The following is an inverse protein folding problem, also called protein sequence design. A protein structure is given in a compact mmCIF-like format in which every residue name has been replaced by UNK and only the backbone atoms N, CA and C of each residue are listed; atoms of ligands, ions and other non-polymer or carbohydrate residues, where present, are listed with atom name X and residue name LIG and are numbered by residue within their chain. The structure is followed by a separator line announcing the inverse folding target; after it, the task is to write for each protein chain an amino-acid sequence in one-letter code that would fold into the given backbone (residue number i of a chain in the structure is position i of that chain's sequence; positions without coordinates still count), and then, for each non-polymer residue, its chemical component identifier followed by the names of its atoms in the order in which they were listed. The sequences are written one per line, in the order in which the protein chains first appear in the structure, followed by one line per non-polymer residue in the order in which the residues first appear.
data_IF_134319656042
#
_entry.id   IF_134319656042
#
_cell.length_a   1.000
_cell.length_b   1.000
_cell.length_c   1.000
_cell.angle_alpha   90.00
_cell.angle_beta   90.00
_cell.angle_gamma   90.00
#
_symmetry.space_group_name_H-M   'P 1'
#
loop_
_entity.id
_entity.type
_entity.pdbx_description
1 polymer ?
#
# COMPACT_ATOMS: atom_id res chain seq x y z
N UNK A 1 -15.00 4.73 15.53
CA UNK A 1 -13.87 5.57 14.27
C UNK A 1 -12.70 6.37 15.03
N UNK A 2 -11.51 6.52 14.80
CA UNK A 2 -10.46 6.90 15.77
C UNK A 2 -10.53 8.18 15.13
N UNK A 3 -10.65 9.35 15.86
CA UNK A 3 -10.43 10.68 15.57
C UNK A 3 -9.63 11.37 14.41
N UNK A 4 -10.15 12.21 13.34
CA UNK A 4 -9.27 12.59 12.42
C UNK A 4 -7.84 13.03 12.84
N UNK A 5 -7.38 13.62 14.21
CA UNK A 5 -6.11 14.06 14.43
C UNK A 5 -5.78 12.84 15.03
N UNK A 6 -5.99 11.93 15.54
CA UNK A 6 -5.30 10.96 15.75
C UNK A 6 -4.79 9.84 14.89
N UNK A 7 -5.59 9.40 13.59
CA UNK A 7 -5.52 9.24 12.69
C UNK A 7 -4.02 9.58 12.03
N UNK A 8 -4.49 11.20 11.99
CA UNK A 8 -3.49 11.85 11.16
C UNK A 8 -1.85 12.17 11.78
N UNK A 9 -2.15 11.90 13.30
CA UNK A 9 -0.71 11.97 14.14
C UNK A 9 0.13 10.38 13.78
N UNK A 10 -0.82 9.05 13.51
CA UNK A 10 -0.65 7.85 13.59
C UNK A 10 0.57 8.09 12.36
N UNK A 11 -0.07 8.54 11.28
CA UNK A 11 0.21 8.49 9.80
C UNK A 11 1.62 9.54 9.46
N UNK A 12 1.57 10.68 10.31
CA UNK A 12 2.88 11.57 10.49
C UNK A 12 4.04 10.42 10.83
N UNK A 13 3.57 9.96 12.37
CA UNK A 13 4.45 8.63 12.57
C UNK A 13 5.18 8.16 11.76
N UNK A 14 4.43 7.73 10.82
CA UNK A 14 4.23 6.07 9.83
C UNK A 14 5.14 6.80 9.13
N UNK A 15 5.17 8.23 8.31
CA UNK A 15 6.10 8.76 7.26
C UNK A 15 7.12 8.65 7.53
N UNK A 16 7.58 9.60 9.14
CA UNK A 16 8.99 9.52 9.68
C UNK A 16 9.58 8.20 9.75
N UNK A 17 9.06 7.51 10.36
CA UNK A 17 9.64 5.71 10.04
C UNK A 17 10.20 5.23 8.76
N UNK A 18 9.46 5.86 7.70
CA UNK A 18 9.68 5.20 6.14
C UNK A 18 10.57 6.03 6.02
N UNK A 19 10.76 7.41 5.88
CA UNK A 19 11.81 8.32 5.89
C UNK A 19 12.80 7.80 6.01
N UNK A 20 13.18 7.48 7.49
CA UNK A 20 14.15 7.18 8.20
C UNK A 20 14.78 5.95 8.07
N UNK A 21 14.00 5.16 6.39
CA UNK A 21 14.42 3.50 6.63
C UNK A 21 14.14 2.75 7.73
N UNK A 22 13.38 2.81 8.29
CA UNK A 22 13.18 2.29 10.23
C UNK A 22 12.01 1.30 9.38
N UNK A 23 10.83 1.65 8.68
CA UNK A 23 9.83 1.05 8.08
C UNK A 23 9.47 0.67 6.52
N UNK A 24 9.57 -0.22 6.24
CA UNK A 24 9.60 -0.61 4.63
C UNK A 24 8.58 -1.72 4.32
N UNK A 25 7.74 -0.92 3.24
CA UNK A 25 6.57 -1.50 2.78
C UNK A 25 6.64 -2.62 1.52
N UNK A 26 7.07 -4.29 1.45
CA UNK A 26 6.93 -4.07 -0.28
C UNK A 26 5.83 -4.27 -0.86
N UNK A 27 5.99 -4.15 -1.60
CA UNK A 27 5.12 -3.70 -3.35
C UNK A 27 5.17 -5.37 -4.12
N UNK A 28 4.43 -5.87 -4.15
CA UNK A 28 4.07 -7.33 -4.62
C UNK A 28 4.21 -7.30 -6.14
N UNK A 29 2.63 -6.10 -6.21
CA UNK A 29 2.50 -5.96 -7.80
C UNK A 29 1.94 -4.38 -7.88
N UNK A 30 2.19 -3.81 -9.29
CA UNK A 30 1.53 -2.74 -9.90
C UNK A 30 0.39 -3.28 -10.94
N UNK A 31 -0.32 -2.77 -10.95
CA UNK A 31 -1.86 -3.03 -12.06
C UNK A 31 -2.02 -1.56 -12.33
N UNK A 32 -2.18 -1.58 -13.74
CA UNK A 32 -3.11 -0.09 -14.23
C UNK A 32 -4.62 -0.40 -13.63
N UNK A 33 -5.04 0.94 -13.64
CA UNK A 33 -7.06 0.93 -13.04
C UNK A 33 -7.59 -0.38 -14.26
N UNK A 34 -7.31 -0.35 -15.70
CA UNK A 34 -7.73 -1.31 -16.28
C UNK A 34 -7.92 -2.67 -16.20
N UNK A 35 -6.95 -3.19 -15.31
CA UNK A 35 -6.47 -4.32 -15.35
C UNK A 35 -6.38 -4.63 -13.61
N UNK A 36 -7.85 -4.37 -13.25
CA UNK A 36 -8.17 -3.93 -11.83
C UNK A 36 -9.00 -5.83 -11.55
N UNK A 37 -9.05 -6.80 -12.18
CA UNK A 37 -9.41 -7.83 -12.35
C UNK A 37 -8.30 -8.76 -11.74
N UNK A 38 -6.90 -8.47 -12.78
CA UNK A 38 -5.83 -9.26 -12.55
C UNK A 38 -5.41 -8.61 -11.01
N UNK A 39 -5.47 -7.18 -10.83
CA UNK A 39 -5.26 -6.69 -9.60
C UNK A 39 -5.97 -7.57 -8.09
N UNK A 40 -7.44 -7.88 -8.34
CA UNK A 40 -7.95 -8.39 -7.08
C UNK A 40 -7.92 -10.03 -7.60
N UNK A 41 -7.50 -10.62 -8.35
CA UNK A 41 -6.73 -11.98 -8.41
C UNK A 41 -5.88 -12.39 -7.66
N UNK A 42 -4.69 -11.55 -7.78
CA UNK A 42 -3.40 -11.43 -7.14
C UNK A 42 -3.55 -11.34 -5.76
N UNK A 43 -4.29 -10.57 -5.05
CA UNK A 43 -4.56 -10.19 -3.83
C UNK A 43 -4.93 -11.70 -3.44
N UNK A 44 -5.77 -12.84 -3.68
CA UNK A 44 -6.48 -14.25 -3.45
C UNK A 44 -4.97 -14.77 -3.81
N UNK A 45 -3.41 -14.86 -4.33
CA UNK A 45 -2.91 -15.66 -4.67
C UNK A 45 -2.11 -16.07 -3.27
N UNK A 46 -1.36 -17.31 -3.47
CA UNK A 46 -0.69 -17.96 -2.07
C UNK A 46 0.62 -17.55 -2.12
N UNK A 47 1.42 -17.19 -3.00
CA UNK A 47 2.50 -16.49 -3.55
C UNK A 47 2.53 -15.05 -2.83
N UNK A 48 1.96 -14.47 -2.87
CA UNK A 48 1.59 -12.74 -2.83
C UNK A 48 2.54 -12.50 -1.58
N UNK A 49 3.26 -11.66 -1.96
CA UNK A 49 4.08 -10.81 -0.95
C UNK A 49 4.54 -9.54 -1.29
N UNK A 50 3.69 -9.15 -0.22
CA UNK A 50 3.56 -7.64 -0.16
C UNK A 50 2.01 -6.77 -0.74
N UNK A 51 1.98 -5.39 -0.97
CA UNK A 51 0.85 -4.78 -1.20
C UNK A 51 0.60 -5.10 -2.47
N UNK A 52 -0.66 -5.22 -3.05
CA UNK A 52 -0.97 -4.92 -4.66
C UNK A 52 -1.20 -3.46 -5.04
N UNK A 53 -1.17 -2.64 -5.66
CA UNK A 53 -1.22 -1.09 -6.01
C UNK A 53 -1.78 -1.39 -7.93
N UNK A 54 -2.63 -0.16 -7.24
CA UNK A 54 -2.59 0.73 -8.42
C UNK A 54 -2.04 1.74 -9.06
N UNK A 55 -1.37 1.47 -10.24
CA UNK A 55 -0.69 2.92 -10.59
C UNK A 55 -1.36 3.86 -11.52
N UNK A 56 -1.31 5.16 -11.28
CA UNK A 56 -2.29 6.20 -12.15
C UNK A 56 -1.12 6.08 -13.08
N UNK A 57 -1.70 6.15 -14.29
CA UNK A 57 -0.32 6.15 -15.40
C UNK A 57 0.41 7.61 -15.16
N UNK A 58 1.74 7.89 -15.15
CA UNK A 58 2.29 8.56 -15.58
C UNK A 58 2.47 8.83 -17.54
#
# INVERSE_FOLDING_TARGET
MAPAGEVREIYDQLAARVAAGKLFQPVDSTFSLGNFKAAISRLGAPDRSGKVLFASSC
#
